data_IF_484150030147
#
_entry.id   IF_484150030147
#
_cell.length_a   1.000
_cell.length_b   1.000
_cell.length_c   1.000
_cell.angle_alpha   90.00
_cell.angle_beta   90.00
_cell.angle_gamma   90.00
#
_symmetry.space_group_name_H-M   'P 1'
#
loop_
_entity.id
_entity.type
_entity.pdbx_description
1 polymer ?
#
# COMPACT_ATOMS: atom_id res chain seq x y z
N UNK A 1 -6.46 4.53 -13.42
CA UNK A 1 -5.00 4.81 -12.09
C UNK A 1 -3.79 4.43 -13.16
N UNK A 2 -3.48 3.55 -14.65
CA UNK A 2 -2.26 3.33 -15.35
C UNK A 2 -1.71 4.90 -15.58
N UNK A 3 -2.79 5.73 -15.87
CA UNK A 3 -2.44 6.67 -16.60
C UNK A 3 -1.66 8.02 -15.84
N UNK A 4 -2.40 8.10 -14.66
CA UNK A 4 -1.39 8.79 -13.45
C UNK A 4 0.04 8.66 -13.43
N UNK A 5 0.59 7.03 -13.67
CA UNK A 5 1.30 6.81 -13.67
C UNK A 5 2.47 7.29 -14.80
N UNK A 6 1.79 7.29 -15.70
CA UNK A 6 2.87 7.42 -17.09
C UNK A 6 3.25 9.07 -16.95
N UNK A 7 2.27 10.01 -16.33
CA UNK A 7 2.30 11.41 -15.36
C UNK A 7 3.21 11.72 -14.97
N UNK A 8 3.89 10.26 -14.49
CA UNK A 8 4.98 10.99 -12.99
C UNK A 8 4.38 11.11 -11.65
N UNK A 9 3.10 10.56 -11.08
CA UNK A 9 2.72 10.15 -10.12
C UNK A 9 3.31 9.47 -9.28
N UNK A 10 3.67 9.53 -8.43
CA UNK A 10 4.74 8.43 -7.35
C UNK A 10 3.51 7.68 -6.49
N UNK A 11 3.74 6.46 -7.26
CA UNK A 11 3.04 5.44 -6.49
C UNK A 11 3.52 4.91 -5.20
N UNK A 12 3.99 5.03 -4.71
CA UNK A 12 5.10 5.26 -3.07
C UNK A 12 4.47 6.53 -2.33
N UNK A 13 3.44 7.64 -2.86
CA UNK A 13 3.64 8.98 -2.25
C UNK A 13 3.50 8.50 -0.69
N UNK A 14 4.50 9.28 -0.03
CA UNK A 14 3.79 8.94 1.22
C UNK A 14 3.34 10.61 1.97
N UNK A 15 2.02 10.25 2.80
CA UNK A 15 1.55 11.47 3.14
C UNK A 15 1.61 11.21 4.54
N UNK A 16 2.09 12.25 5.36
CA UNK A 16 1.97 12.37 6.83
C UNK A 16 0.67 12.93 6.95
N UNK A 17 -0.05 11.83 7.37
CA UNK A 17 -1.50 11.75 7.85
C UNK A 17 -1.70 12.19 9.61
N UNK A 18 -2.09 13.02 9.65
CA UNK A 18 -1.93 13.78 11.70
C UNK A 18 -3.45 13.57 11.46
N UNK A 19 -3.32 12.03 12.69
CA UNK A 19 -4.63 12.07 13.57
C UNK A 19 -4.47 12.14 14.85
N UNK A 20 -4.70 13.73 15.29
CA UNK A 20 -4.86 13.93 17.16
C UNK A 20 -4.04 13.26 17.88
N UNK A 21 -2.64 12.35 17.48
CA UNK A 21 -2.15 11.89 18.45
C UNK A 21 -0.82 11.17 18.09
N UNK A 22 -0.57 11.69 16.97
CA UNK A 22 0.93 10.91 16.08
C UNK A 22 0.50 10.67 14.44
N UNK A 23 1.64 11.23 13.42
CA UNK A 23 1.54 11.33 12.58
C UNK A 23 1.80 9.41 11.59
N UNK A 24 1.42 8.99 11.16
CA UNK A 24 1.57 7.89 9.85
C UNK A 24 1.76 8.62 8.56
N UNK A 25 3.11 7.92 7.79
CA UNK A 25 3.03 7.85 6.68
C UNK A 25 1.90 6.94 5.60
N UNK A 26 0.88 7.41 5.31
CA UNK A 26 -0.14 7.10 4.31
C UNK A 26 0.10 6.98 3.24
N UNK A 27 0.38 5.77 2.50
CA UNK A 27 0.52 5.89 0.69
C UNK A 27 -0.50 5.68 0.27
N UNK A 28 -0.99 5.64 -1.54
CA UNK A 28 -1.95 5.05 -2.24
C UNK A 28 -2.29 4.25 -1.69
N UNK A 29 -1.35 3.08 -1.21
CA UNK A 29 -1.83 1.99 -1.16
C UNK A 29 -3.25 1.63 0.22
N UNK A 30 -2.60 2.74 1.22
CA UNK A 30 -3.58 2.81 2.43
C UNK A 30 -4.71 2.97 2.20
N UNK A 31 -4.50 4.15 1.37
CA UNK A 31 -6.02 4.92 0.99
C UNK A 31 -7.19 3.84 0.21
N UNK A 32 -6.22 2.68 -0.84
CA UNK A 32 -7.20 1.85 -1.43
C UNK A 32 -7.96 0.97 -0.45
N UNK A 33 -6.77 0.18 0.72
CA UNK A 33 -7.10 -0.55 1.28
C UNK A 33 -8.22 -0.10 2.69
N UNK A 34 -8.31 0.87 2.84
CA UNK A 34 -8.91 2.15 4.05
C UNK A 34 -10.42 1.61 3.35
N UNK A 35 -10.68 2.18 2.01
CA UNK A 35 -11.94 2.55 1.01
C UNK A 35 -12.26 1.27 0.76
N UNK A 36 -11.46 0.23 1.38
CA UNK A 36 -11.73 -1.02 1.04
C UNK A 36 -11.87 -1.22 -1.14
N UNK A 37 -10.97 -0.62 -1.60
CA UNK A 37 -11.23 -0.85 -2.99
C UNK A 37 -10.14 -1.72 -3.85
N UNK A 38 -10.84 -2.93 -3.81
CA UNK A 38 -9.61 -4.50 -3.93
C UNK A 38 -9.28 -4.22 -5.62
N UNK A 39 -9.61 -3.80 -6.37
CA UNK A 39 -9.25 -3.46 -7.79
C UNK A 39 -8.27 -2.37 -7.48
N UNK A 40 -8.05 -1.35 -6.83
CA UNK A 40 -7.20 -0.40 -6.56
C UNK A 40 -5.86 -1.04 -6.10
N UNK A 41 -6.08 -1.77 -5.19
CA UNK A 41 -5.29 -2.07 -4.14
C UNK A 41 -4.59 -3.33 -5.20
N UNK A 42 -5.34 -4.14 -5.80
CA UNK A 42 -4.37 -5.11 -7.47
C UNK A 42 -4.04 -4.57 -7.99
N UNK A 43 -4.57 -3.35 -8.56
CA UNK A 43 -3.93 -2.25 -9.42
C UNK A 43 -2.38 -1.77 -9.25
N UNK A 44 -2.32 -1.09 -7.92
CA UNK A 44 -1.38 -0.77 -7.48
C UNK A 44 -0.05 -1.52 -6.96
N UNK A 45 -0.10 -2.67 -6.21
CA UNK A 45 0.41 -3.96 -5.99
C UNK A 45 1.66 -4.64 -7.56
N UNK A 46 0.12 -4.77 -8.59
CA UNK A 46 0.42 -5.20 -9.81
C UNK A 46 1.46 -4.22 -10.64
N UNK A 47 1.78 -2.78 -10.13
CA UNK A 47 3.19 -1.96 -10.01
C UNK A 47 3.57 -1.37 -10.04
N UNK A 48 3.88 -2.75 -8.68
CA UNK A 48 4.91 -2.22 -7.53
C UNK A 48 4.71 -1.42 -6.37
N UNK A 49 3.64 -1.07 -6.29
CA UNK A 49 3.25 -0.38 -5.18
C UNK A 49 3.43 -1.02 -3.90
N UNK A 50 4.43 -1.08 -2.75
CA UNK A 50 4.56 -1.75 -1.60
C UNK A 50 4.85 -0.84 -0.14
N UNK A 51 4.53 -1.33 0.89
CA UNK A 51 4.62 -0.59 2.12
C UNK A 51 6.11 -0.25 1.90
N UNK A 52 6.83 0.87 2.74
CA UNK A 52 8.53 0.89 2.83
C UNK A 52 8.57 -0.07 3.94
N UNK A 53 10.12 -0.06 4.34
CA UNK A 53 10.32 -1.25 5.22
C UNK A 53 10.56 -0.55 6.52
N UNK A 54 10.79 0.51 6.39
CA UNK A 54 10.80 1.64 7.88
C UNK A 54 9.72 2.10 8.06
N UNK A 55 8.60 1.95 7.75
CA UNK A 55 6.97 2.47 8.16
C UNK A 55 6.85 2.51 9.25
N UNK A 56 6.41 3.66 10.18
CA UNK A 56 6.08 3.47 11.67
C UNK A 56 5.13 4.59 11.64
N UNK A 57 4.21 4.02 12.25
CA UNK A 57 3.59 4.82 13.21
C UNK A 57 3.47 5.14 14.78
N UNK A 58 2.96 6.18 15.11
CA UNK A 58 3.61 6.48 16.28
C UNK A 58 3.11 5.73 17.82
N UNK A 59 2.68 4.73 17.49
CA UNK A 59 2.70 2.86 18.18
C UNK A 59 3.94 2.19 17.56
N UNK A 60 4.77 2.17 17.05
CA UNK A 60 6.08 0.96 16.31
C UNK A 60 5.13 -0.29 15.53
N UNK A 61 3.99 -0.13 15.49
CA UNK A 61 3.37 -1.48 15.03
C UNK A 61 3.71 -2.03 13.89
N UNK A 62 3.63 -3.11 13.53
CA UNK A 62 4.20 -3.96 12.19
C UNK A 62 3.47 -3.51 10.98
N UNK A 63 3.92 -2.88 9.83
CA UNK A 63 2.94 -2.76 9.08
C UNK A 63 1.36 -3.01 8.11
N UNK A 64 1.20 -4.17 8.66
CA UNK A 64 -0.16 -4.85 8.36
C UNK A 64 -1.27 -4.57 9.63
N UNK A 65 -1.29 -4.23 10.24
CA UNK A 65 -1.49 -3.30 11.47
C UNK A 65 -2.55 -2.09 11.59
N UNK A 66 -1.79 -1.47 10.43
CA UNK A 66 -2.18 0.09 10.40
C UNK A 66 -3.33 0.31 9.59
N UNK A 67 -3.99 -0.90 8.87
CA UNK A 67 -5.30 -0.49 7.95
C UNK A 67 -5.93 -1.93 8.11
N UNK A 68 -7.02 -1.71 8.38
CA UNK A 68 -7.77 -2.68 7.97
C UNK A 68 -8.06 -3.00 6.38
N UNK A 69 -7.83 -4.29 6.05
CA UNK A 69 -7.65 -4.67 4.03
C UNK A 69 -6.44 -4.33 3.83
N UNK A 70 -5.58 -4.19 4.07
CA UNK A 70 -3.98 -4.22 4.01
C UNK A 70 -3.90 -5.52 3.35
N UNK A 71 -4.90 -6.45 4.68
CA UNK A 71 -4.34 -7.90 4.04
C UNK A 71 -4.34 -8.33 2.50
N UNK A 72 -5.45 -7.43 1.93
CA UNK A 72 -5.46 -7.86 -0.04
C UNK A 72 -3.97 -7.83 -0.22
N UNK A 73 -3.20 -6.56 0.29
CA UNK A 73 -2.24 -6.10 -0.53
C UNK A 73 -0.95 -7.37 -0.73
N UNK A 74 -0.93 -7.92 0.54
CA UNK A 74 -0.24 -8.89 1.26
C UNK A 74 -0.27 -10.44 0.35
N UNK A 75 -1.98 -10.48 0.41
CA UNK A 75 -2.50 -11.50 -0.71
C UNK A 75 -1.75 -11.86 -2.03
N UNK A 76 -2.23 -10.12 -2.79
CA UNK A 76 -1.84 -10.55 -4.07
C UNK A 76 0.03 -10.18 -4.08
N UNK A 77 0.51 -9.73 -3.49
CA UNK A 77 2.02 -9.74 -2.98
C UNK A 77 2.71 -11.34 -3.44
N UNK A 78 1.93 -11.97 -2.55
CA UNK A 78 2.17 -13.54 -2.63
C UNK A 78 1.96 -14.26 -3.82
N UNK A 79 0.49 -13.92 -4.31
CA UNK A 79 0.23 -14.17 -5.67
C UNK A 79 1.34 -13.75 -6.61
N UNK A 80 1.60 -12.89 -7.00
CA UNK A 80 2.94 -12.52 -7.89
C UNK A 80 3.97 -13.00 -7.86
N UNK A 81 4.39 -13.19 -6.53
CA UNK A 81 5.66 -13.84 -6.10
C UNK A 81 5.72 -15.15 -6.74
N UNK A 82 4.40 -16.11 -6.40
CA UNK A 82 3.87 -17.24 -6.58
C UNK A 82 3.73 -17.72 -8.02
N UNK A 83 3.37 -16.47 -8.86
CA UNK A 83 3.67 -16.98 -10.57
C UNK A 83 5.22 -16.68 -10.96
N UNK A 84 5.70 -16.08 -10.27
CA UNK A 84 6.86 -15.62 -10.64
C UNK A 84 8.15 -16.92 -10.70
N UNK A 85 7.23 -17.28 -9.15
CA UNK A 85 8.53 -19.06 -9.23
C UNK A 85 8.15 -19.93 -10.36
N UNK A 86 6.71 -19.92 -11.29
CA UNK A 86 6.60 -20.83 -12.18
C UNK A 86 6.59 -20.47 -13.42
N UNK A 87 7.04 -19.47 -13.90
CA UNK A 87 7.54 -18.68 -15.32
C UNK A 87 8.83 -18.91 -15.57
#
# INVERSE_FOLDING_TARGET
MKELLKHGANIDAEVKHVNGGGGCGWTPLHYAAKERKREAVKFLVENGAFLASDINDFRHNPPLYYCVGLDWAYEEKERLESLAIVA
#
